data_IF_569390418796
#
_entry.id   IF_569390418796
#
_cell.length_a   1.000
_cell.length_b   1.000
_cell.length_c   1.000
_cell.angle_alpha   90.00
_cell.angle_beta   90.00
_cell.angle_gamma   90.00
#
_symmetry.space_group_name_H-M   'P 1'
#
loop_
_entity.id
_entity.type
_entity.pdbx_description
1 polymer ?
#
# COMPACT_ATOMS: atom_id res chain seq x y z
N UNK A 1 -3.58 21.30 29.98
CA UNK A 1 -2.98 20.20 29.12
C UNK A 1 -2.13 21.38 27.44
N UNK A 2 -0.83 20.82 27.56
CA UNK A 2 -0.06 21.35 26.89
C UNK A 2 -0.41 20.96 25.20
N UNK A 3 -0.59 22.26 24.65
CA UNK A 3 -1.03 21.99 22.99
C UNK A 3 -0.26 21.67 22.55
N UNK A 4 -0.71 20.86 21.10
CA UNK A 4 0.26 19.89 20.20
C UNK A 4 1.08 20.76 19.78
N UNK A 5 1.98 21.15 19.95
CA UNK A 5 2.53 22.61 18.72
C UNK A 5 2.13 22.26 17.37
N UNK A 6 1.35 23.36 16.49
CA UNK A 6 1.12 23.58 15.10
C UNK A 6 2.45 22.87 14.05
N UNK A 7 3.72 23.34 14.55
CA UNK A 7 4.32 22.34 14.17
C UNK A 7 4.61 20.31 14.02
N UNK A 8 4.40 19.91 15.47
CA UNK A 8 3.69 18.79 16.15
C UNK A 8 3.07 17.89 15.08
N UNK A 9 2.52 18.65 14.87
CA UNK A 9 0.81 18.56 13.70
C UNK A 9 1.41 18.29 12.55
N UNK A 10 1.33 19.30 11.54
CA UNK A 10 1.78 19.15 10.59
C UNK A 10 3.07 18.37 10.40
N UNK A 11 3.97 18.64 11.12
CA UNK A 11 5.13 17.06 11.08
C UNK A 11 4.75 15.75 11.03
N UNK A 12 3.76 15.28 11.97
CA UNK A 12 2.89 14.60 12.06
C UNK A 12 2.18 13.97 10.61
N UNK A 13 1.08 14.66 10.20
CA UNK A 13 0.45 15.05 8.99
C UNK A 13 0.96 14.52 7.76
N UNK A 14 2.16 15.22 7.65
CA UNK A 14 3.15 14.98 6.47
C UNK A 14 3.30 13.35 6.66
N UNK A 15 4.31 13.11 7.58
CA UNK A 15 4.84 11.65 7.78
C UNK A 15 3.58 10.84 7.25
N UNK A 16 2.55 10.80 7.20
CA UNK A 16 1.62 9.97 7.67
C UNK A 16 1.47 10.19 6.03
N UNK A 17 1.24 11.31 5.28
CA UNK A 17 1.28 11.11 3.74
C UNK A 17 2.12 10.73 3.10
N UNK A 18 3.61 10.83 3.81
CA UNK A 18 4.64 10.43 2.63
C UNK A 18 4.59 9.04 2.61
N UNK A 19 4.56 8.27 4.03
CA UNK A 19 3.90 6.93 4.18
C UNK A 19 3.09 6.06 2.95
N UNK A 20 2.08 6.99 3.33
CA UNK A 20 0.87 6.71 2.34
C UNK A 20 0.94 6.68 1.17
N UNK A 21 1.51 7.51 0.68
CA UNK A 21 2.46 7.95 -1.08
C UNK A 21 3.29 6.93 -1.14
N UNK A 22 4.19 6.16 -0.25
CA UNK A 22 5.19 5.32 -0.99
C UNK A 22 4.36 3.77 -0.60
N UNK A 23 3.06 3.75 -0.19
CA UNK A 23 2.42 2.57 -0.05
C UNK A 23 1.57 2.54 -1.46
N UNK A 24 1.54 3.78 -1.92
CA UNK A 24 0.33 4.13 -3.17
C UNK A 24 1.79 3.49 -4.63
N UNK A 25 2.75 3.92 -4.08
CA UNK A 25 3.81 3.75 -5.68
C UNK A 25 4.18 2.05 -5.29
N UNK A 26 4.74 1.20 -4.23
CA UNK A 26 4.79 0.18 -4.05
C UNK A 26 3.59 -1.12 -4.63
N UNK A 27 2.03 -0.48 -4.29
CA UNK A 27 0.91 -1.27 -4.78
C UNK A 27 0.88 -0.97 -6.62
N UNK A 28 1.58 0.54 -6.73
CA UNK A 28 1.42 0.18 -8.43
C UNK A 28 2.35 0.10 -8.94
N UNK A 29 3.22 -0.61 -8.53
CA UNK A 29 4.71 -1.89 -8.92
C UNK A 29 4.12 -2.85 -8.68
N UNK A 30 3.28 -3.40 -7.64
CA UNK A 30 3.06 -4.81 -7.68
C UNK A 30 1.68 -5.17 -8.47
N UNK A 31 0.96 -4.08 -8.73
CA UNK A 31 -0.07 -4.17 -9.57
C UNK A 31 0.65 -4.79 -11.13
N UNK A 32 1.63 -4.12 -11.42
CA UNK A 32 2.18 -4.44 -13.12
C UNK A 32 3.04 -5.76 -12.67
N UNK A 33 3.56 -6.26 -11.16
CA UNK A 33 4.07 -7.78 -10.88
C UNK A 33 2.93 -8.42 -11.36
N UNK A 34 2.15 -8.47 -11.16
CA UNK A 34 0.67 -9.31 -10.85
C UNK A 34 0.22 -9.55 -12.22
N UNK A 35 -0.11 -8.14 -13.31
CA UNK A 35 -0.31 -8.03 -14.67
C UNK A 35 0.60 -8.82 -15.54
N UNK A 36 1.88 -9.07 -15.48
CA UNK A 36 3.17 -9.51 -15.66
C UNK A 36 2.91 -11.04 -15.36
N UNK A 37 2.49 -11.25 -14.48
CA UNK A 37 2.08 -12.79 -13.98
C UNK A 37 1.09 -13.21 -14.57
N UNK A 38 0.03 -12.64 -14.20
CA UNK A 38 -0.98 -13.14 -14.91
C UNK A 38 -0.72 -13.31 -16.26
N UNK A 39 -0.30 -12.33 -16.83
CA UNK A 39 -0.30 -12.38 -18.56
C UNK A 39 0.63 -13.88 -18.87
N UNK A 40 1.92 -14.50 -18.20
CA UNK A 40 2.23 -15.39 -18.70
C UNK A 40 1.84 -16.92 -18.03
N UNK A 41 0.90 -16.59 -16.96
CA UNK A 41 -0.11 -18.08 -16.71
C UNK A 41 -0.90 -18.35 -17.87
N UNK A 42 -1.40 -16.82 -18.33
CA UNK A 42 -2.63 -17.27 -19.63
C UNK A 42 -2.04 -17.36 -20.62
N UNK A 43 -0.90 -17.14 -21.04
CA UNK A 43 0.30 -17.88 -21.76
C UNK A 43 0.37 -18.96 -21.87
N UNK A 44 0.75 -19.80 -20.87
CA UNK A 44 1.41 -21.24 -20.19
C UNK A 44 0.32 -21.45 -18.81
N UNK A 45 -0.79 -22.09 -19.37
CA UNK A 45 -1.99 -22.68 -17.76
C UNK A 45 -1.49 -23.79 -17.27
N UNK A 46 -0.41 -24.75 -18.10
CA UNK A 46 -0.02 -25.81 -17.47
C UNK A 46 1.23 -25.55 -16.81
N UNK A 47 1.92 -24.67 -16.99
CA UNK A 47 3.74 -24.56 -16.08
C UNK A 47 3.12 -23.93 -14.99
N UNK A 48 3.22 -25.24 -13.98
CA UNK A 48 3.84 -24.96 -12.39
C UNK A 48 4.61 -24.05 -12.09
N UNK A 49 5.37 -23.18 -12.55
CA UNK A 49 6.16 -22.24 -12.44
C UNK A 49 5.61 -20.88 -12.53
N UNK A 50 4.70 -20.84 -13.63
CA UNK A 50 4.08 -20.07 -14.05
C UNK A 50 3.03 -19.53 -13.18
N UNK A 51 2.18 -20.84 -12.98
CA UNK A 51 1.14 -20.68 -11.61
C UNK A 51 1.71 -20.12 -10.16
N UNK A 52 2.66 -20.77 -9.68
CA UNK A 52 2.86 -20.34 -8.04
C UNK A 52 3.59 -18.53 -8.15
N UNK A 53 4.21 -18.48 -9.27
CA UNK A 53 4.85 -16.92 -9.29
C UNK A 53 3.63 -15.98 -9.59
N UNK A 54 2.40 -16.72 -10.10
CA UNK A 54 1.20 -16.08 -10.40
C UNK A 54 0.63 -15.85 -8.91
N UNK A 55 0.19 -16.79 -8.09
CA UNK A 55 -0.02 -16.63 -6.63
C UNK A 55 1.07 -16.05 -6.29
N UNK A 56 2.19 -16.40 -5.80
CA UNK A 56 3.32 -15.65 -4.92
C UNK A 56 3.29 -13.96 -4.99
N UNK A 57 2.58 -13.62 -6.54
CA UNK A 57 2.48 -12.01 -6.96
C UNK A 57 1.22 -11.33 -6.38
N UNK A 58 0.41 -12.32 -6.26
CA UNK A 58 -1.07 -12.33 -6.29
C UNK A 58 -0.94 -11.79 -4.39
N UNK A 59 -0.77 -12.79 -3.80
CA UNK A 59 -0.36 -12.50 -2.28
C UNK A 59 0.21 -11.54 -1.96
N UNK A 60 1.74 -10.95 -2.54
CA UNK A 60 2.42 -9.68 -2.19
C UNK A 60 1.65 -8.56 -2.56
N UNK A 61 0.76 -8.40 -3.78
CA UNK A 61 0.05 -7.64 -4.00
C UNK A 61 -1.09 -7.54 -2.88
N UNK A 62 -1.72 -8.68 -2.50
CA UNK A 62 -2.72 -8.22 -1.30
C UNK A 62 -2.37 -7.67 0.21
N UNK A 63 -1.14 -8.38 0.80
CA UNK A 63 -0.34 -7.78 1.46
C UNK A 63 0.06 -6.28 1.42
N UNK A 64 0.15 -5.59 0.32
CA UNK A 64 0.72 -4.20 -0.31
C UNK A 64 -0.34 -3.49 0.19
N UNK A 65 -1.87 -3.98 -0.28
CA UNK A 65 -2.96 -3.46 -0.47
C UNK A 65 -3.49 -3.03 0.60
N UNK A 66 -3.86 -4.52 1.43
CA UNK A 66 -3.82 -4.25 2.93
C UNK A 66 -3.19 -2.96 3.96
N UNK A 67 -1.84 -3.20 3.89
CA UNK A 67 -0.79 -2.02 4.26
C UNK A 67 -1.10 -0.38 4.01
N UNK A 68 -1.17 -0.72 2.91
CA UNK A 68 -1.60 1.14 1.85
C UNK A 68 -3.09 1.49 3.05
N UNK A 69 -4.29 0.23 3.16
CA UNK A 69 -5.18 0.98 3.89
C UNK A 69 -5.37 1.38 5.21
N UNK A 70 -3.98 0.34 5.98
CA UNK A 70 -3.76 0.47 7.25
C UNK A 70 -3.41 2.23 7.43
N UNK A 71 -2.50 2.40 6.41
CA UNK A 71 -1.99 3.62 6.47
C UNK A 71 -2.97 5.00 5.74
N UNK A 72 -3.76 4.45 5.05
CA UNK A 72 -5.09 5.33 5.27
C UNK A 72 -5.96 5.84 6.23
N UNK A 73 -5.79 4.41 7.25
CA UNK A 73 -7.04 4.65 8.41
C UNK A 73 -6.10 5.12 9.11
N UNK A 74 -4.99 5.48 9.21
CA UNK A 74 -3.85 6.38 10.31
C UNK A 74 -4.03 7.09 10.52
N UNK A 75 -3.72 7.63 8.54
CA UNK A 75 -4.04 9.36 8.37
C UNK A 75 -5.32 9.83 8.84
N UNK A 76 -6.47 8.86 8.49
CA UNK A 76 -8.14 9.50 8.98
C UNK A 76 -7.92 9.43 10.40
N UNK A 77 -7.13 8.88 10.59
CA UNK A 77 -7.47 9.06 12.45
C UNK A 77 -6.68 10.45 13.02
N UNK A 78 -5.65 10.46 12.61
CA UNK A 78 -4.15 11.98 12.12
C UNK A 78 -5.48 13.17 12.06
N UNK A 79 -6.01 12.88 11.16
CA UNK A 79 -6.83 14.61 11.02
C UNK A 79 -8.01 14.74 12.22
N UNK A 80 -8.64 13.50 12.06
CA UNK A 80 -10.05 13.64 13.09
C UNK A 80 -9.44 13.84 14.52
N UNK A 81 -8.28 13.96 15.20
CA UNK A 81 -7.25 14.23 16.15
C UNK A 81 -6.76 15.45 16.02
N UNK A 82 -6.82 16.01 14.88
CA UNK A 82 -6.81 17.35 15.20
C UNK A 82 -7.91 17.98 14.12
N UNK A 83 -9.07 17.52 14.34
CA UNK A 83 -10.07 18.32 13.43
C UNK A 83 -9.66 18.85 12.06
N UNK A 84 -9.21 18.14 11.19
CA UNK A 84 -9.05 18.36 9.97
C UNK A 84 -9.78 17.43 8.89
#
# INVERSE_FOLDING_TARGET
MPLSHPAVQRETIWRATEELQSWEAVVARLTRDYAAAKTALGRRPADAAAREAFVARGDRLMEAMVERHRREKVLERIRKRFRL
#
